data_IF_276635759747
#
_entry.id   IF_276635759747
#
_cell.length_a   1.000
_cell.length_b   1.000
_cell.length_c   1.000
_cell.angle_alpha   90.00
_cell.angle_beta   90.00
_cell.angle_gamma   90.00
#
_symmetry.space_group_name_H-M   'P 1'
#
loop_
_entity.id
_entity.type
_entity.pdbx_description
1 polymer ?
#
# COMPACT_ATOMS: atom_id res chain seq x y z
N UNK A 1 -1.82 -7.03 31.54
CA UNK A 1 -1.94 -8.01 30.64
C UNK A 1 -1.08 -7.78 29.59
N UNK A 2 -0.56 -9.03 29.21
CA UNK A 2 1.25 -9.11 28.66
C UNK A 2 0.78 -7.91 27.51
N UNK A 3 2.21 -7.32 27.45
CA UNK A 3 1.86 -6.27 26.42
C UNK A 3 2.12 -7.00 24.99
N UNK A 4 1.63 -6.20 23.72
CA UNK A 4 1.52 -7.44 22.62
C UNK A 4 2.87 -6.50 21.93
N UNK A 5 3.14 -7.34 21.08
CA UNK A 5 4.23 -7.34 20.62
C UNK A 5 3.91 -7.44 18.95
N UNK A 6 4.13 -6.10 18.22
CA UNK A 6 3.86 -6.21 16.80
C UNK A 6 4.62 -5.68 15.63
N UNK A 7 4.92 -6.95 14.27
CA UNK A 7 5.87 -6.86 13.44
C UNK A 7 4.95 -6.50 12.65
N UNK A 8 5.60 -5.56 11.78
CA UNK A 8 5.03 -4.93 10.10
C UNK A 8 6.10 -4.92 9.09
N UNK A 9 5.37 -5.77 8.24
CA UNK A 9 6.22 -6.27 6.97
C UNK A 9 5.61 -5.63 5.51
N UNK A 10 6.39 -5.13 4.97
CA UNK A 10 6.79 -4.44 3.65
C UNK A 10 7.27 -4.86 2.50
N UNK A 11 7.37 -5.85 1.36
CA UNK A 11 8.05 -6.33 0.20
C UNK A 11 7.21 -5.90 -0.79
N UNK A 12 6.59 -5.30 -0.80
CA UNK A 12 5.67 -5.04 -2.44
C UNK A 12 6.53 -4.13 -3.22
N UNK A 13 7.63 -3.09 -3.05
CA UNK A 13 8.29 -2.58 -3.55
C UNK A 13 9.90 -2.60 -3.76
N UNK A 14 10.62 -1.73 -4.12
CA UNK A 14 12.41 -1.59 -3.99
C UNK A 14 12.79 -1.92 -2.87
N UNK A 15 12.06 -1.47 -1.96
CA UNK A 15 12.30 -1.77 -0.71
C UNK A 15 12.08 -2.81 0.41
N UNK A 16 12.56 -3.22 1.39
CA UNK A 16 12.39 -4.10 2.26
C UNK A 16 11.80 -3.34 3.27
N UNK A 17 10.26 -3.52 3.56
CA UNK A 17 10.26 -1.99 4.96
C UNK A 17 9.66 -3.26 5.87
N UNK A 18 10.20 -3.09 7.29
CA UNK A 18 9.66 -3.44 8.35
C UNK A 18 9.71 -2.61 9.61
N UNK A 19 8.63 -2.58 10.59
CA UNK A 19 8.47 -1.77 11.59
C UNK A 19 8.21 -2.88 12.82
N UNK A 20 8.80 -2.59 14.49
CA UNK A 20 8.40 -3.46 15.43
C UNK A 20 7.41 -2.37 16.06
N UNK A 21 6.77 -3.09 17.06
CA UNK A 21 6.12 -2.38 18.44
C UNK A 21 6.06 -3.20 19.60
N UNK A 22 6.47 -2.64 20.53
CA UNK A 22 6.96 -3.61 21.90
C UNK A 22 6.71 -2.86 22.80
N UNK A 23 5.85 -2.83 23.70
CA UNK A 23 5.89 -2.27 25.23
C UNK A 23 5.81 -0.85 25.64
N UNK A 24 5.27 -0.28 24.32
CA UNK A 24 5.61 1.08 23.88
C UNK A 24 6.98 1.77 22.94
N UNK A 25 7.69 1.32 22.74
CA UNK A 25 8.85 1.32 22.11
C UNK A 25 8.55 0.85 20.73
N UNK A 26 9.09 1.96 19.73
CA UNK A 26 8.63 1.30 18.50
C UNK A 26 10.23 1.34 17.44
N UNK A 27 10.12 0.66 16.83
CA UNK A 27 11.78 0.52 15.58
C UNK A 27 11.12 0.61 14.45
N UNK A 28 11.85 1.08 13.38
CA UNK A 28 11.71 0.72 11.69
C UNK A 28 12.73 0.78 11.48
N UNK A 29 12.91 -0.32 10.32
CA UNK A 29 14.41 -0.03 8.93
C UNK A 29 13.96 -0.26 8.27
N UNK A 30 14.45 -0.09 6.96
CA UNK A 30 14.35 -0.27 4.73
C UNK A 30 15.40 -0.66 4.98
N UNK A 31 15.50 -1.11 3.46
CA UNK A 31 16.73 -1.12 3.14
C UNK A 31 16.07 -1.76 1.64
N UNK A 32 16.83 -0.93 0.77
CA UNK A 32 16.86 -0.68 -0.61
C UNK A 32 17.33 -2.14 -0.98
N UNK A 33 16.88 -3.20 -1.72
CA UNK A 33 17.41 -4.80 -2.32
C UNK A 33 16.18 -5.31 -2.80
N UNK A 34 17.24 -6.37 -3.95
CA UNK A 34 16.44 -6.60 -4.79
C UNK A 34 15.69 -7.91 -4.13
N UNK A 35 16.56 -8.78 -3.99
CA UNK A 35 16.98 -10.73 -3.49
C UNK A 35 15.97 -10.02 -2.04
N UNK A 36 14.92 -9.40 -1.93
CA UNK A 36 14.36 -9.67 -0.49
C UNK A 36 13.97 -10.25 0.56
N UNK A 37 13.91 -11.66 0.21
CA UNK A 37 13.75 -12.84 0.81
C UNK A 37 15.39 -13.60 1.60
N UNK A 38 16.67 -12.58 1.37
CA UNK A 38 17.63 -13.02 1.67
C UNK A 38 18.12 -12.21 2.67
N UNK A 39 17.54 -11.04 3.07
CA UNK A 39 17.83 -10.68 4.11
C UNK A 39 16.74 -9.80 5.13
N UNK A 40 15.49 -10.71 4.82
CA UNK A 40 14.25 -10.21 5.41
C UNK A 40 14.54 -10.73 6.74
N UNK A 41 14.90 -12.15 7.40
CA UNK A 41 14.86 -12.40 8.65
C UNK A 41 16.26 -11.39 9.14
N UNK A 42 17.14 -11.08 8.92
CA UNK A 42 18.09 -10.28 9.66
C UNK A 42 17.69 -9.12 9.84
N UNK A 43 16.69 -8.47 9.27
CA UNK A 43 16.42 -7.25 8.99
C UNK A 43 15.15 -7.31 10.33
N UNK A 44 14.49 -8.02 10.80
CA UNK A 44 13.51 -8.51 11.61
C UNK A 44 13.88 -8.84 12.56
N UNK A 45 14.87 -9.88 12.80
CA UNK A 45 15.90 -9.75 13.99
C UNK A 45 16.31 -8.61 14.36
N UNK A 46 16.62 -7.81 13.08
CA UNK A 46 17.19 -6.07 13.84
C UNK A 46 16.38 -5.65 14.51
N UNK A 47 15.08 -5.29 13.83
CA UNK A 47 14.15 -4.46 13.59
C UNK A 47 13.41 -4.42 15.51
N UNK A 48 12.81 -5.81 15.23
CA UNK A 48 11.77 -6.44 17.18
C UNK A 48 13.51 -6.14 18.19
N UNK A 49 14.77 -6.99 17.88
CA UNK A 49 15.93 -6.43 19.10
C UNK A 49 15.54 -5.26 19.21
N UNK A 50 15.60 -3.76 18.24
CA UNK A 50 15.60 -2.09 18.53
C UNK A 50 14.79 -2.01 19.51
N UNK A 51 13.19 -2.21 19.03
CA UNK A 51 12.21 -2.79 20.03
C UNK A 51 12.21 -3.11 21.11
N UNK A 52 12.96 -4.11 21.64
CA UNK A 52 13.33 -4.44 22.80
C UNK A 52 12.78 -6.15 22.94
N UNK A 53 12.32 -6.84 22.13
CA UNK A 53 11.68 -8.09 21.53
C UNK A 53 12.64 -8.99 20.45
N UNK A 54 12.07 -10.01 20.76
CA UNK A 54 12.12 -11.43 19.83
C UNK A 54 11.39 -11.70 18.86
N UNK A 55 11.83 -12.68 17.85
CA UNK A 55 10.82 -13.15 16.62
C UNK A 55 9.28 -14.01 17.46
N UNK A 56 9.83 -15.05 18.63
CA UNK A 56 8.97 -15.79 18.94
C UNK A 56 8.62 -14.95 19.90
N UNK A 57 8.27 -13.58 20.10
CA UNK A 57 7.55 -12.96 21.27
C UNK A 57 6.61 -12.10 20.35
N UNK A 58 6.36 -12.41 18.92
CA UNK A 58 5.40 -11.86 18.07
C UNK A 58 3.97 -12.24 18.17
N UNK A 59 3.03 -11.48 18.41
CA UNK A 59 1.47 -12.20 18.67
C UNK A 59 0.91 -11.76 17.66
N UNK A 60 1.42 -10.24 17.19
CA UNK A 60 0.59 -9.91 16.18
C UNK A 60 1.31 -9.22 14.73
N UNK A 61 1.38 -10.29 13.72
CA UNK A 61 1.62 -9.42 12.49
C UNK A 61 0.68 -8.82 11.05
N UNK A 62 1.59 -7.62 11.08
CA UNK A 62 0.54 -6.83 10.20
C UNK A 62 1.23 -6.68 8.37
N UNK A 63 0.91 -7.12 7.56
CA UNK A 63 1.22 -6.96 6.38
C UNK A 63 0.83 -6.11 5.38
N UNK A 64 1.77 -5.83 4.14
CA UNK A 64 1.36 -4.89 3.13
C UNK A 64 0.91 -6.41 2.22
N UNK A 65 -0.52 -6.34 1.55
CA UNK A 65 -1.30 -7.08 0.97
C UNK A 65 -1.23 -6.51 -0.90
N UNK A 66 -0.74 -5.08 -0.63
CA UNK A 66 -0.54 -4.98 -2.31
C UNK A 66 -1.55 -3.65 -2.38
N UNK A 67 -1.47 -3.23 -3.83
CA UNK A 67 -0.93 -3.57 -4.79
C UNK A 67 0.51 -3.05 -5.06
N UNK A 68 1.88 -3.85 -5.66
CA UNK A 68 2.86 -4.21 -6.48
C UNK A 68 3.60 -5.28 -6.88
N UNK A 69 4.53 -5.48 -6.51
CA UNK A 69 5.76 -6.52 -7.09
C UNK A 69 5.23 -7.78 -6.87
N UNK A 70 4.61 -8.87 -7.85
CA UNK A 70 3.91 -9.92 -8.05
C UNK A 70 5.09 -11.14 -6.30
N UNK A 71 6.10 -11.48 -6.37
CA UNK A 71 7.14 -12.02 -5.60
C UNK A 71 7.06 -11.42 -4.61
N UNK A 72 7.17 -9.97 -4.58
CA UNK A 72 6.92 -9.00 -3.01
C UNK A 72 6.07 -9.21 -2.28
N UNK A 73 4.96 -9.25 -2.57
CA UNK A 73 3.93 -8.90 -1.78
C UNK A 73 3.56 -10.86 -1.50
N UNK A 74 3.92 -11.70 -2.46
CA UNK A 74 4.05 -13.01 -1.44
C UNK A 74 5.28 -13.01 -0.11
N UNK A 75 6.09 -12.62 -0.55
CA UNK A 75 7.09 -12.79 0.44
C UNK A 75 6.46 -12.24 1.83
N UNK A 76 5.73 -11.44 1.96
CA UNK A 76 5.22 -10.43 3.29
C UNK A 76 3.73 -11.32 3.81
N UNK A 77 3.43 -11.91 2.77
CA UNK A 77 1.76 -12.68 3.07
C UNK A 77 2.09 -14.12 3.73
N UNK A 78 3.09 -14.47 2.84
CA UNK A 78 3.68 -15.80 3.38
C UNK A 78 4.61 -15.98 4.42
N UNK A 79 5.09 -15.27 5.00
CA UNK A 79 6.10 -15.03 6.32
C UNK A 79 4.81 -14.51 7.61
N UNK A 80 3.53 -13.60 7.37
CA UNK A 80 2.27 -13.93 8.01
C UNK A 80 1.41 -14.47 8.05
N UNK A 81 1.26 -15.68 6.74
CA UNK A 81 0.77 -16.56 7.48
C UNK A 81 1.64 -18.06 8.29
N UNK A 82 2.56 -18.19 7.73
CA UNK A 82 3.53 -18.80 8.64
C UNK A 82 3.68 -18.20 10.02
N UNK A 83 3.49 -17.13 10.64
CA UNK A 83 3.39 -16.87 11.73
C UNK A 83 2.45 -17.63 12.17
N UNK A 84 1.18 -16.52 11.71
CA UNK A 84 -0.42 -17.36 12.12
C UNK A 84 -0.44 -18.52 12.47
N UNK A 85 0.32 -19.81 11.64
CA UNK A 85 -0.10 -21.03 11.51
C UNK A 85 0.71 -21.55 12.88
N UNK A 86 2.13 -21.49 12.92
CA UNK A 86 2.97 -21.71 13.98
C UNK A 86 2.74 -21.47 15.07
N UNK A 87 2.59 -19.55 15.15
CA UNK A 87 3.16 -19.03 16.43
C UNK A 87 1.50 -18.91 17.31
N UNK A 88 0.52 -19.29 16.00
CA UNK A 88 -0.64 -18.70 16.62
C UNK A 88 -0.76 -16.91 16.51
N UNK A 89 -0.20 -16.44 15.82
CA UNK A 89 0.20 -15.17 16.03
C UNK A 89 -1.05 -14.69 14.81
N UNK A 90 -2.23 -13.76 15.74
CA UNK A 90 -3.04 -12.68 15.34
C UNK A 90 -2.41 -12.03 13.68
N UNK A 91 -2.95 -11.91 12.40
CA UNK A 91 -3.23 -11.16 11.20
C UNK A 91 -3.70 -10.26 11.20
N UNK A 92 -2.94 -9.03 10.46
CA UNK A 92 -3.93 -7.86 10.04
C UNK A 92 -3.30 -7.79 8.82
N UNK A 93 -3.75 -7.25 8.13
CA UNK A 93 -3.50 -6.97 6.15
C UNK A 93 -3.69 -5.46 6.11
N UNK A 94 -3.15 -4.80 5.22
CA UNK A 94 -3.68 -3.30 4.75
C UNK A 94 -3.09 -3.04 3.34
N UNK A 95 -3.66 -2.75 2.19
CA UNK A 95 -3.32 -2.21 1.26
C UNK A 95 -2.23 -1.02 1.07
N UNK A 96 -1.62 -0.83 0.22
CA UNK A 96 -0.37 0.12 -0.14
C UNK A 96 -1.47 1.92 -0.57
N UNK A 97 -2.70 1.39 -0.78
CA UNK A 97 -3.26 2.50 -0.53
C UNK A 97 -4.12 3.04 0.45
N UNK A 98 -4.32 1.88 1.42
CA UNK A 98 -4.61 2.06 3.17
C UNK A 98 -3.93 3.19 3.77
N UNK A 99 -2.31 2.12 3.51
CA UNK A 99 -1.34 3.02 4.23
C UNK A 99 -0.68 4.28 3.40
N UNK A 100 -1.04 4.93 2.23
CA UNK A 100 -0.66 5.91 1.74
C UNK A 100 -2.08 6.89 2.42
N UNK A 101 -3.04 6.42 2.25
CA UNK A 101 -4.32 7.35 2.94
C UNK A 101 -4.27 7.74 4.31
N UNK A 102 -3.71 6.95 5.05
CA UNK A 102 -3.78 7.25 6.53
C UNK A 102 -2.55 7.97 6.63
N UNK A 103 -1.50 8.09 5.91
CA UNK A 103 -0.22 8.96 5.72
C UNK A 103 -0.76 10.16 5.49
N UNK A 104 -1.34 10.13 4.29
CA UNK A 104 -1.87 11.96 3.93
C UNK A 104 -2.94 11.97 5.54
N UNK A 105 -3.69 11.64 5.89
CA UNK A 105 -4.65 11.77 6.96
C UNK A 105 -4.20 12.47 8.02
N UNK A 106 -3.19 11.44 8.40
CA UNK A 106 -2.29 12.30 9.62
C UNK A 106 -1.72 13.47 9.49
N UNK A 107 -1.50 13.53 8.42
CA UNK A 107 -0.25 14.63 7.87
C UNK A 107 -0.34 16.03 8.27
N UNK A 108 0.41 16.84 8.92
CA UNK A 108 -0.24 18.43 9.01
C UNK A 108 -0.50 19.10 7.76
N UNK A 109 -0.22 18.68 6.85
CA UNK A 109 -0.49 19.48 5.44
C UNK A 109 -1.89 19.29 4.37
N UNK A 110 -1.87 17.56 4.74
CA UNK A 110 -3.28 17.54 4.71
C UNK A 110 -4.45 18.01 5.29
N UNK A 111 -4.51 17.91 6.62
CA UNK A 111 -5.35 18.25 7.63
C UNK A 111 -5.50 20.14 7.59
N UNK A 112 -4.47 21.03 7.36
CA UNK A 112 -4.46 22.00 6.63
C UNK A 112 -5.62 22.47 5.41
N UNK A 113 -5.25 20.91 4.54
CA UNK A 113 -6.30 21.61 3.36
C UNK A 113 -7.44 21.14 3.41
N UNK A 114 -7.92 19.58 4.12
CA UNK A 114 -9.24 18.93 4.10
C UNK A 114 -10.32 19.85 4.83
N UNK A 115 -9.52 21.24 4.96
CA UNK A 115 -10.46 21.95 6.00
C UNK A 115 -11.65 22.32 5.32
N UNK A 116 -11.69 22.80 3.95
CA UNK A 116 -12.85 23.03 2.85
C UNK A 116 -13.47 21.64 2.32
N UNK A 117 -13.28 20.12 2.73
CA UNK A 117 -13.70 19.34 1.95
C UNK A 117 -13.07 18.78 0.64
N UNK A 118 -13.41 17.76 0.19
CA UNK A 118 -12.60 17.16 -1.32
C UNK A 118 -12.17 15.63 -1.01
N UNK A 119 -11.24 15.08 -2.35
CA UNK A 119 -11.09 14.17 -1.87
C UNK A 119 -9.65 13.48 -1.97
N UNK A 120 -9.31 12.40 -1.84
CA UNK A 120 -8.03 11.81 -1.69
C UNK A 120 -7.81 10.96 -2.60
N UNK A 121 -6.95 11.58 -3.41
CA UNK A 121 -6.07 10.32 -4.77
C UNK A 121 -5.04 9.42 -4.31
N UNK A 122 -5.34 8.58 -3.86
CA UNK A 122 -3.58 7.67 -3.59
C UNK A 122 -3.22 6.75 -5.11
N UNK A 123 -1.86 7.41 -5.60
CA UNK A 123 -1.31 6.96 -6.88
C UNK A 123 -0.29 6.25 -6.62
N UNK A 124 -0.11 5.04 -7.45
CA UNK A 124 1.17 3.71 -7.11
C UNK A 124 1.47 3.68 -9.05
N UNK A 125 2.97 3.41 -8.57
CA UNK A 125 3.31 3.03 -9.90
C UNK A 125 3.13 1.29 -9.95
N UNK A 126 2.54 1.33 -11.20
CA UNK A 126 2.96 -0.22 -11.61
C UNK A 126 3.72 -0.83 -12.06
N UNK A 127 3.80 -0.74 -13.33
CA UNK A 127 5.12 -1.09 -14.37
C UNK A 127 5.20 0.08 -15.83
N UNK A 128 6.33 0.51 -16.04
CA UNK A 128 6.50 1.15 -17.29
C UNK A 128 5.10 2.44 -17.13
N UNK A 129 4.58 2.83 -18.19
CA UNK A 129 3.67 3.66 -18.38
C UNK A 129 2.07 3.13 -17.68
N UNK A 130 2.04 2.41 -16.75
CA UNK A 130 0.70 2.23 -16.21
C UNK A 130 0.76 2.57 -14.35
N UNK A 131 -0.58 3.14 -13.99
CA UNK A 131 -0.34 3.18 -12.60
C UNK A 131 -1.89 2.88 -12.14
N UNK A 132 -1.70 2.59 -10.67
CA UNK A 132 -2.97 2.12 -10.07
C UNK A 132 -3.06 3.38 -9.08
N UNK A 133 -4.91 3.67 -9.33
CA UNK A 133 -5.53 5.06 -8.43
C UNK A 133 -6.39 4.24 -7.62
N UNK A 134 -6.44 4.82 -6.30
CA UNK A 134 -7.59 4.76 -5.65
C UNK A 134 -8.48 5.95 -4.69
N UNK A 135 -9.17 6.26 -4.83
CA UNK A 135 -9.79 7.26 -4.41
C UNK A 135 -10.24 6.74 -2.94
N UNK A 136 -10.46 7.81 -1.61
CA UNK A 136 -10.77 7.96 -0.41
C UNK A 136 -11.62 9.24 -0.08
N UNK A 137 -12.76 8.72 0.23
CA UNK A 137 -13.79 10.07 0.96
C UNK A 137 -12.75 10.74 2.11
N UNK A 138 -13.00 11.69 2.68
CA UNK A 138 -12.27 12.34 3.66
C UNK A 138 -13.33 12.97 4.39
N UNK A 139 -12.47 12.85 5.89
CA UNK A 139 -13.25 13.31 6.88
C UNK A 139 -12.65 13.31 8.38
N UNK A 140 -13.24 13.49 8.97
CA UNK A 140 -13.10 13.65 10.47
C UNK A 140 -12.13 11.84 11.44
N UNK A 141 -12.89 11.22 10.75
CA UNK A 141 -12.16 9.40 10.39
C UNK A 141 -11.43 9.00 10.14
N UNK A 142 -10.70 7.94 9.97
CA UNK A 142 -10.56 6.90 9.25
C UNK A 142 -10.73 6.65 7.54
N UNK A 143 -9.62 7.16 6.65
CA UNK A 143 -10.34 7.65 5.25
C UNK A 143 -11.19 6.13 4.80
N UNK A 144 -11.99 6.20 4.04
CA UNK A 144 -12.64 4.95 3.19
C UNK A 144 -12.40 5.03 1.97
N UNK A 145 -11.90 4.03 2.04
CA UNK A 145 -12.17 3.68 -0.20
C UNK A 145 -13.24 4.44 -0.69
N UNK A 146 -13.34 5.11 -1.69
CA UNK A 146 -14.70 5.53 -2.65
C UNK A 146 -14.43 4.93 -3.82
N UNK A 147 -14.63 3.79 -4.11
CA UNK A 147 -14.71 2.75 -4.87
C UNK A 147 -13.54 1.82 -4.76
N UNK A 148 -13.08 0.75 -5.82
CA UNK A 148 -12.31 0.31 -5.98
C UNK A 148 -11.34 1.13 -7.00
N UNK A 149 -9.89 0.13 -6.10
CA UNK A 149 -8.91 0.71 -7.35
C UNK A 149 -8.97 0.34 -8.87
N UNK A 150 -8.79 0.91 -9.47
CA UNK A 150 -8.11 0.92 -10.47
C UNK A 150 -6.67 0.79 -11.34
N UNK A 151 -6.62 0.18 -12.15
CA UNK A 151 -4.94 0.19 -13.04
C UNK A 151 -5.73 0.28 -14.70
N UNK A 152 -4.78 1.64 -14.45
CA UNK A 152 -4.99 2.46 -15.92
C UNK A 152 -3.61 3.22 -16.80
N UNK A 153 -3.24 3.72 -17.91
CA UNK A 153 -2.10 3.80 -18.56
C UNK A 153 -2.12 5.50 -18.28
N UNK A 154 -0.94 5.65 -18.40
CA UNK A 154 -0.27 7.40 -17.81
C UNK A 154 -1.74 8.27 -18.51
N UNK A 155 -2.02 7.92 -19.78
CA UNK A 155 -3.12 9.06 -20.22
C UNK A 155 -4.41 9.15 -20.21
N UNK A 156 -5.38 7.72 -19.44
CA UNK A 156 -6.15 7.71 -19.18
C UNK A 156 -6.19 7.95 -17.58
N UNK A 157 -5.29 7.78 -16.59
CA UNK A 157 -5.06 8.49 -15.30
C UNK A 157 -4.99 9.90 -15.03
N UNK A 158 -4.14 10.33 -16.02
CA UNK A 158 -4.48 12.27 -16.19
C UNK A 158 -6.15 12.55 -16.84
N UNK A 159 -6.90 11.93 -17.72
CA UNK A 159 -8.36 11.75 -17.61
C UNK A 159 -8.79 11.61 -16.75
N UNK A 160 -8.52 10.59 -15.63
CA UNK A 160 -9.65 10.07 -14.98
C UNK A 160 -8.79 11.69 -13.31
N UNK A 161 -8.46 11.85 -13.59
CA UNK A 161 -8.01 12.87 -12.49
C UNK A 161 -8.47 14.37 -12.58
N UNK A 162 -8.16 14.60 -14.26
CA UNK A 162 -9.04 15.93 -14.98
C UNK A 162 -10.46 16.00 -14.63
N UNK A 163 -10.83 14.89 -14.41
CA UNK A 163 -12.27 14.91 -14.16
C UNK A 163 -13.13 15.01 -12.79
N UNK A 164 -11.95 15.31 -11.70
CA UNK A 164 -12.58 15.31 -10.27
C UNK A 164 -12.66 16.46 -10.21
N UNK A 165 -14.04 17.17 -10.13
CA UNK A 165 -14.22 18.17 -10.40
C UNK A 165 -14.64 18.91 -8.83
N UNK A 166 -14.51 17.87 -7.67
CA UNK A 166 -14.04 18.33 -6.48
C UNK A 166 -12.71 18.65 -6.11
N UNK A 167 -12.17 19.32 -4.88
CA UNK A 167 -11.06 19.51 -4.34
C UNK A 167 -10.12 18.43 -4.36
N UNK A 168 -9.09 18.25 -4.86
CA UNK A 168 -8.26 16.43 -5.36
C UNK A 168 -7.00 16.92 -4.06
N UNK A 169 -6.81 16.10 -3.18
CA UNK A 169 -5.71 16.09 -2.73
C UNK A 169 -4.70 14.64 -2.87
N UNK A 170 -3.58 14.88 -3.97
CA UNK A 170 -3.10 13.36 -4.42
C UNK A 170 -1.51 13.19 -3.68
N UNK A 171 -1.93 11.88 -3.03
CA UNK A 171 -0.37 11.51 -2.68
C UNK A 171 0.19 10.13 -3.48
N UNK A 172 1.42 9.93 -3.63
CA UNK A 172 1.80 8.87 -4.10
C UNK A 172 2.89 8.48 -3.94
N UNK A 173 3.18 6.96 -4.09
CA UNK A 173 4.91 6.14 -3.71
C UNK A 173 5.65 7.02 -4.72
N UNK A 174 6.87 7.99 -3.86
CA UNK A 174 7.29 8.67 -5.25
C UNK A 174 8.91 8.03 -4.68
N UNK A 175 8.98 7.25 -3.74
CA UNK A 175 10.44 6.35 -4.28
C UNK A 175 10.29 5.50 -4.89
N UNK A 176 9.46 4.98 -5.51
CA UNK A 176 9.12 4.19 -6.46
C UNK A 176 9.10 4.15 -7.56
N UNK A 177 8.25 5.93 -7.98
CA UNK A 177 8.19 6.02 -9.25
C UNK A 177 8.23 8.00 -9.23
N UNK A 178 9.51 8.91 -8.88
CA UNK A 178 9.38 10.08 -8.72
C UNK A 178 8.71 10.97 -9.90
N UNK A 179 8.19 10.60 -10.92
CA UNK A 179 7.65 11.31 -11.97
C UNK A 179 6.07 11.57 -11.45
N UNK A 180 5.75 10.54 -10.45
CA UNK A 180 4.27 10.17 -10.30
C UNK A 180 3.30 11.14 -10.83
N UNK A 181 3.98 12.43 -9.79
CA UNK A 181 2.81 13.48 -9.77
C UNK A 181 2.82 14.57 -11.31
N UNK A 182 3.68 14.22 -12.08
CA UNK A 182 3.58 15.02 -12.95
C UNK A 182 2.23 14.35 -13.65
N UNK A 183 1.25 13.35 -13.65
CA UNK A 183 0.28 13.29 -13.46
C UNK A 183 -0.87 14.17 -13.42
N UNK A 184 -0.59 14.30 -12.14
CA UNK A 184 -1.69 15.64 -11.74
C UNK A 184 -2.17 16.50 -12.39
N UNK A 185 -3.51 17.11 -12.46
CA UNK A 185 -3.76 18.68 -13.44
C UNK A 185 -3.51 19.76 -11.92
N UNK A 186 -3.36 20.37 -12.61
CA UNK A 186 -2.48 21.70 -11.89
C UNK A 186 -3.58 22.54 -10.79
N UNK A 187 -5.39 21.57 -10.49
CA UNK A 187 -6.27 21.86 -9.19
C UNK A 187 -5.61 20.87 -8.35
N UNK A 188 -4.71 19.93 -8.56
CA UNK A 188 -4.44 18.96 -7.37
C UNK A 188 -3.20 19.29 -6.85
N UNK A 189 -3.77 19.32 -5.12
CA UNK A 189 -2.36 19.42 -4.48
C UNK A 189 -2.03 18.33 -3.91
N UNK A 190 -0.67 18.25 -4.68
CA UNK A 190 0.54 17.23 -4.17
C UNK A 190 0.30 17.10 -2.46
N UNK A 191 0.99 16.09 -2.27
CA UNK A 191 1.47 15.52 -0.64
C UNK A 191 3.09 15.70 -0.97
N UNK A 192 3.50 16.47 0.35
CA UNK A 192 4.81 16.64 0.52
C UNK A 192 5.83 15.38 0.43
N UNK A 193 7.16 15.81 -0.35
CA UNK A 193 7.61 14.24 -0.06
C UNK A 193 8.44 13.76 0.59
N UNK A 194 7.88 14.40 2.40
CA UNK A 194 8.18 13.68 3.34
C UNK A 194 7.02 12.48 3.91
N UNK A 195 6.23 12.56 2.81
CA UNK A 195 4.62 11.22 3.09
C UNK A 195 4.93 10.48 2.21
N UNK A 196 5.36 10.90 0.82
CA UNK A 196 4.80 10.49 -0.50
C UNK A 196 6.31 9.35 -0.93
N UNK A 197 5.79 8.19 0.26
CA UNK A 197 6.48 7.16 0.32
C UNK A 197 5.99 5.83 1.57
N UNK A 198 6.12 4.93 1.20
CA UNK A 198 5.65 3.93 2.50
C UNK A 198 6.44 3.85 3.73
N UNK A 199 6.00 4.41 4.55
CA UNK A 199 6.77 4.48 5.84
C UNK A 199 5.96 3.10 6.65
N UNK A 200 7.31 3.19 7.32
CA UNK A 200 7.09 1.36 7.57
C UNK A 200 5.79 1.09 8.96
N UNK A 201 6.14 2.62 9.70
CA UNK A 201 5.70 2.59 11.16
C UNK A 201 3.76 2.52 10.65
N UNK A 202 3.34 3.21 9.05
CA UNK A 202 2.24 3.22 8.63
C UNK A 202 1.83 1.87 8.14
N UNK A 203 2.39 0.94 7.94
CA UNK A 203 2.15 -0.44 8.14
C UNK A 203 1.16 -0.95 9.42
N UNK A 204 1.75 -1.20 10.31
CA UNK A 204 1.32 -0.95 11.29
C UNK A 204 0.29 -0.47 12.02
N UNK A 205 0.38 1.11 11.89
CA UNK A 205 -1.30 1.97 12.06
C UNK A 205 -2.30 0.94 10.75
N UNK A 206 -2.44 0.91 9.48
CA UNK A 206 -3.11 1.29 8.62
C UNK A 206 -3.81 -0.32 8.89
N UNK A 207 -3.01 -1.58 9.12
CA UNK A 207 -3.68 -2.87 9.19
C UNK A 207 -4.34 -2.89 9.99
N UNK A 208 -3.55 -2.65 11.32
CA UNK A 208 -4.96 -2.11 12.82
C UNK A 208 -6.18 -1.28 12.75
N UNK A 209 -5.90 -0.27 11.71
CA UNK A 209 -6.99 0.38 11.66
C UNK A 209 -8.08 -0.40 10.49
N UNK A 210 -7.83 -0.64 9.59
CA UNK A 210 -8.40 -1.49 8.88
C UNK A 210 -9.27 -2.84 8.88
N UNK A 211 -8.41 -3.15 9.75
CA UNK A 211 -8.19 -4.72 10.83
C UNK A 211 -8.97 -5.48 9.61
N UNK A 212 -7.94 -6.19 8.47
CA UNK A 212 -8.10 -7.02 7.55
C UNK A 212 -7.61 -8.02 7.73
N UNK A 213 -8.37 -8.78 7.51
CA UNK A 213 -7.39 -10.48 8.05
C UNK A 213 -7.30 -11.18 6.54
N UNK A 214 -7.19 -10.99 5.60
CA UNK A 214 -7.43 -11.83 4.54
C UNK A 214 -5.56 -11.71 4.37
N UNK A 215 -4.98 -12.74 3.69
CA UNK A 215 -3.93 -13.07 3.04
C UNK A 215 -4.18 -13.29 1.65
N UNK A 216 -5.14 -12.86 1.10
CA UNK A 216 -5.35 -12.79 -0.72
C UNK A 216 -4.69 -11.68 -0.66
N UNK A 217 -3.68 -11.52 -1.80
CA UNK A 217 -2.93 -10.56 -2.16
C UNK A 217 -3.63 -9.64 -3.14
N UNK A 218 -3.96 -8.26 -3.09
CA UNK A 218 -4.52 -7.50 -4.06
C UNK A 218 -3.66 -7.18 -5.95
N UNK A 219 -4.19 -8.37 -6.27
CA UNK A 219 -3.67 -8.21 -7.55
C UNK A 219 -4.70 -7.16 -8.99
N UNK A 220 -4.29 -6.31 -9.33
CA UNK A 220 -5.20 -5.45 -10.14
C UNK A 220 -4.75 -5.65 -11.44
N UNK A 221 -3.75 -6.13 -12.43
CA UNK A 221 -3.49 -6.18 -13.20
C UNK A 221 -3.87 -7.56 -13.44
N UNK A 222 -4.70 -7.80 -14.89
CA UNK A 222 -5.55 -9.36 -15.18
C UNK A 222 -4.29 -10.12 -15.71
N UNK A 223 -4.52 -11.12 -15.52
CA UNK A 223 -3.61 -12.15 -15.98
C UNK A 223 -3.23 -11.86 -17.49
N UNK A 224 -2.58 -12.23 -18.43
CA UNK A 224 -2.74 -11.60 -19.70
C UNK A 224 -3.46 -12.50 -20.44
N UNK A 225 -4.23 -13.87 -19.83
CA UNK A 225 -5.18 -14.45 -20.33
C UNK A 225 -6.40 -14.19 -20.04
N UNK A 226 -6.62 -13.02 -19.25
CA UNK A 226 -8.01 -12.55 -19.18
C UNK A 226 -8.18 -11.42 -19.79
N UNK A 227 -7.03 -10.85 -20.54
CA UNK A 227 -7.13 -9.53 -21.38
C UNK A 227 -7.40 -10.33 -22.75
N UNK A 228 -6.63 -11.46 -23.36
CA UNK A 228 -7.46 -11.97 -24.64
C UNK A 228 -8.81 -13.22 -24.65
N UNK A 229 -9.10 -13.20 -23.69
CA UNK A 229 -10.42 -13.54 -23.61
C UNK A 229 -11.92 -12.88 -23.58
N UNK A 230 -11.32 -11.27 -23.06
CA UNK A 230 -12.18 -10.08 -23.52
C UNK A 230 -12.48 -9.68 -24.81
N UNK A 231 -11.72 -9.85 -25.60
CA UNK A 231 -11.84 -9.75 -27.15
C UNK A 231 -12.73 -10.13 -27.53
N UNK A 232 -14.43 -9.74 -27.43
CA UNK A 232 -15.37 -9.93 -28.37
C UNK A 232 -14.84 -11.06 -29.51
N UNK A 233 -15.79 -12.00 -30.44
CA UNK A 233 -15.29 -12.20 -31.76
C UNK A 233 -15.71 -11.37 -32.70
N UNK A 234 -14.98 -11.31 -33.65
CA UNK A 234 -15.28 -10.43 -34.48
C UNK A 234 -16.46 -10.45 -35.34
N UNK A 235 -17.63 -9.82 -36.15
CA UNK A 235 -19.04 -10.26 -36.16
C UNK A 235 -18.56 -11.02 -37.61
N UNK A 236 -19.36 -12.44 -37.51
CA UNK A 236 -18.95 -12.80 -39.10
C UNK A 236 -19.32 -12.73 -40.01
N UNK A 237 -18.58 -12.57 -40.99
CA UNK A 237 -18.70 -11.88 -42.50
C UNK A 237 -19.69 -12.83 -42.76
N UNK A 238 -20.27 -12.52 -43.26
CA UNK A 238 -21.83 -13.69 -43.56
C UNK A 238 -20.64 -14.10 -45.19
N UNK A 239 -20.72 -15.32 -45.40
CA UNK A 239 -20.45 -15.87 -46.89
C UNK A 239 -21.44 -15.80 -47.59
N UNK A 240 -21.13 -15.81 -49.12
CA UNK A 240 -22.13 -15.33 -49.80
C UNK A 240 -22.66 -16.66 -50.11
#
# INVERSE_FOLDING_TARGET
MAEKIILGLCTSGTRLKIAASAGGRAARAQKKVFNQEKYLFALVKKTLAAAGAELRDVDTVCAARGPGRFTGIRISLTLAGALKALAGASVYTATLFEMLALQAAESRHFKKWSAGGGRLAVLLHAFKDEYFCQFFSIGRALPRPSGEPVWLKAEDLRRLLAEVKEPCYAIGDAEEEPGIYGLLPASAVRAPAAISKIIPGYIIKAALAYKNKTLKPLYLKPAKYELENNVRPAPERGRP
#
